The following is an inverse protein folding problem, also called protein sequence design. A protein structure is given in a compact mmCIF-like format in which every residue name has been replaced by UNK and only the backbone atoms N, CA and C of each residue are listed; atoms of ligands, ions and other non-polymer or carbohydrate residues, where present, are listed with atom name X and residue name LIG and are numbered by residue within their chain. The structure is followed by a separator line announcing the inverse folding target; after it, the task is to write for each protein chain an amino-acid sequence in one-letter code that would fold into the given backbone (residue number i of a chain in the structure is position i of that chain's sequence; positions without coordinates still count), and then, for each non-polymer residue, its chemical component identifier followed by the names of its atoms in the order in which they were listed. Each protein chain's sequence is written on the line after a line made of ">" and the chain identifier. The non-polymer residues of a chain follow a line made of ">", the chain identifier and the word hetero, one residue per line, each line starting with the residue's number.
data_IF_810725173501
#
_entry.id   IF_810725173501
#
_cell.length_a   1.000
_cell.length_b   1.000
_cell.length_c   1.000
_cell.angle_alpha   90.00
_cell.angle_beta   90.00
_cell.angle_gamma   90.00
#
_symmetry.space_group_name_H-M   'P 1'
#
loop_
_entity.id
_entity.type
_entity.pdbx_description
1 polymer ?
#
# COMPACT_ATOMS: atom_id res chain seq x y z
N UNK A 1 36.13 -8.30 -10.63
CA UNK A 1 34.84 -8.36 -8.97
C UNK A 1 34.15 -7.03 -9.55
N UNK A 2 33.03 -7.71 -9.11
CA UNK A 2 31.78 -6.73 -9.28
C UNK A 2 31.54 -5.88 -8.05
N UNK A 3 31.44 -4.35 -8.50
CA UNK A 3 31.70 -3.26 -7.39
C UNK A 3 30.97 -3.58 -6.50
N UNK A 4 31.12 -3.66 -4.90
CA UNK A 4 29.82 -3.72 -4.13
C UNK A 4 28.95 -2.35 -4.56
N UNK A 5 27.68 -3.10 -4.16
CA UNK A 5 26.61 -2.30 -4.32
C UNK A 5 26.27 -0.96 -2.48
N UNK A 6 26.16 0.51 -2.85
CA UNK A 6 26.08 1.04 -1.46
C UNK A 6 24.70 1.70 -1.45
N UNK A 7 24.56 2.39 0.15
CA UNK A 7 23.14 2.58 0.58
C UNK A 7 22.61 3.50 -0.79
N UNK A 8 23.62 3.98 -1.48
CA UNK A 8 23.26 4.97 -2.60
C UNK A 8 22.63 4.39 -3.55
N UNK A 9 23.09 3.36 -3.75
CA UNK A 9 22.68 2.12 -5.21
C UNK A 9 21.17 1.98 -4.37
N UNK A 10 20.96 1.69 -3.21
CA UNK A 10 19.65 1.35 -3.26
C UNK A 10 18.49 2.54 -3.16
N UNK A 11 18.90 3.85 -2.78
CA UNK A 11 17.93 4.62 -2.51
C UNK A 11 17.72 5.67 -4.01
N UNK A 12 18.94 5.48 -5.11
CA UNK A 12 18.62 5.59 -6.63
C UNK A 12 17.72 4.82 -7.27
N UNK A 13 17.79 3.43 -6.95
CA UNK A 13 16.57 2.37 -7.29
C UNK A 13 15.52 2.68 -6.71
N UNK A 14 15.29 3.18 -5.63
CA UNK A 14 14.06 3.24 -5.06
C UNK A 14 13.11 4.85 -5.76
N UNK A 15 14.55 5.72 -5.68
CA UNK A 15 13.90 6.94 -6.15
C UNK A 15 13.07 6.72 -7.62
N UNK A 16 14.19 5.77 -8.48
CA UNK A 16 14.27 5.69 -9.87
C UNK A 16 12.11 4.71 -9.95
N UNK A 17 12.14 3.86 -8.88
CA UNK A 17 10.71 3.31 -8.84
C UNK A 17 9.47 4.01 -8.29
N UNK A 18 9.54 4.89 -7.43
CA UNK A 18 9.00 5.92 -6.22
C UNK A 18 9.25 6.94 -6.20
N UNK A 19 9.80 7.80 -6.96
CA UNK A 19 10.10 9.42 -7.11
C UNK A 19 9.71 9.86 -6.30
N UNK A 20 10.52 10.73 -4.81
CA UNK A 20 10.11 11.33 -3.90
C UNK A 20 9.00 12.61 -3.93
N UNK A 21 9.50 13.38 -5.29
CA UNK A 21 8.46 13.97 -5.32
C UNK A 21 6.98 13.57 -6.29
N UNK A 22 6.32 12.19 -5.65
CA UNK A 22 5.39 11.82 -5.80
C UNK A 22 4.42 12.14 -4.80
N UNK A 23 5.02 11.90 -3.48
CA UNK A 23 4.56 12.11 -2.36
C UNK A 23 3.47 13.22 -2.12
N UNK A 24 2.76 12.84 -1.22
CA UNK A 24 2.05 13.90 -0.56
C UNK A 24 2.68 15.47 0.36
N UNK A 25 2.44 16.73 0.49
CA UNK A 25 3.01 17.18 1.34
C UNK A 25 3.28 17.07 2.45
N UNK A 26 2.23 16.45 3.10
CA UNK A 26 2.26 16.27 4.54
C UNK A 26 2.86 14.94 4.83
N UNK A 27 3.42 14.27 3.83
CA UNK A 27 3.80 12.76 4.06
C UNK A 27 5.94 12.99 4.46
N UNK A 28 6.23 12.31 5.34
CA UNK A 28 7.89 12.49 5.56
C UNK A 28 8.04 11.10 5.04
N UNK A 29 9.25 11.16 3.65
CA UNK A 29 9.28 9.95 2.61
C UNK A 29 10.71 10.00 2.44
N UNK A 30 11.41 8.63 1.87
CA UNK A 30 12.72 9.59 1.94
C UNK A 30 13.75 8.74 2.75
N UNK A 31 15.39 8.81 3.16
CA UNK A 31 15.80 8.11 4.63
C UNK A 31 15.52 9.06 5.00
N UNK A 32 15.15 8.19 6.28
CA UNK A 32 14.33 8.68 8.08
C UNK A 32 15.34 8.14 9.00
N UNK A 33 16.45 7.36 8.86
CA UNK A 33 17.45 6.80 9.60
C UNK A 33 18.72 6.56 9.09
N UNK A 34 19.54 7.55 9.06
CA UNK A 34 20.91 7.49 8.50
C UNK A 34 22.64 7.17 9.10
N UNK A 35 22.71 6.51 10.01
CA UNK A 35 23.44 5.86 10.93
C UNK A 35 24.80 6.18 10.37
N UNK A 36 25.65 6.33 11.14
CA UNK A 36 27.25 6.29 10.50
C UNK A 36 27.61 4.52 10.58
N UNK A 37 28.25 4.26 9.50
CA UNK A 37 29.10 2.98 9.64
C UNK A 37 29.30 2.75 8.31
N UNK A 38 28.80 1.65 7.65
CA UNK A 38 29.54 0.69 6.63
C UNK A 38 28.39 1.53 5.13
N UNK A 39 29.10 1.61 4.31
CA UNK A 39 28.40 2.34 3.27
C UNK A 39 27.37 1.08 2.51
N UNK A 40 28.37 -0.21 2.45
CA UNK A 40 28.03 -1.69 1.36
C UNK A 40 26.84 -1.80 1.83
N UNK A 41 25.79 -2.76 1.14
CA UNK A 41 24.77 -3.48 1.19
C UNK A 41 24.33 -4.81 0.53
N UNK A 42 24.73 -5.48 0.91
CA UNK A 42 24.28 -7.30 0.70
C UNK A 42 22.70 -7.74 0.74
N UNK A 43 22.65 -7.20 2.33
CA UNK A 43 20.98 -7.69 2.32
C UNK A 43 20.01 -6.46 3.00
N UNK A 44 18.99 -6.89 2.65
CA UNK A 44 17.73 -4.75 2.66
C UNK A 44 16.59 -6.05 3.07
N UNK A 45 15.97 -5.64 4.18
CA UNK A 45 14.40 -6.10 4.55
C UNK A 45 13.91 -4.95 4.08
N UNK A 46 12.48 -5.59 3.78
CA UNK A 46 11.40 -5.25 3.23
C UNK A 46 10.29 -5.04 4.33
N UNK A 47 9.31 -4.32 4.46
CA UNK A 47 8.32 -4.46 5.79
C UNK A 47 7.46 -3.23 5.66
N UNK A 48 6.21 -3.12 5.93
CA UNK A 48 5.09 -2.16 6.15
C UNK A 48 5.26 -1.69 7.06
N UNK A 49 5.00 -2.44 8.40
CA UNK A 49 5.23 -1.58 9.40
C UNK A 49 6.41 -1.95 10.36
N UNK A 50 7.30 -1.00 10.58
CA UNK A 50 8.92 -1.13 11.36
C UNK A 50 8.38 -0.72 12.77
N UNK A 51 8.42 -2.55 13.43
CA UNK A 51 8.16 -2.25 14.77
C UNK A 51 9.19 -2.70 15.78
N UNK A 52 8.99 -3.03 16.62
CA UNK A 52 10.29 -4.13 17.74
C UNK A 52 11.09 -5.14 17.25
N UNK A 53 10.26 -6.27 16.50
CA UNK A 53 9.66 -7.27 16.26
C UNK A 53 10.65 -7.22 14.82
N UNK A 54 10.35 -6.53 13.60
CA UNK A 54 10.85 -6.33 12.43
C UNK A 54 12.23 -5.72 12.96
N UNK A 55 12.81 -4.82 13.82
CA UNK A 55 13.81 -4.49 13.57
C UNK A 55 14.96 -5.61 14.90
N UNK A 56 14.38 -6.61 15.38
CA UNK A 56 14.88 -7.61 15.95
C UNK A 56 15.26 -8.57 15.00
N UNK A 57 14.37 -8.51 13.91
CA UNK A 57 14.84 -9.59 12.84
C UNK A 57 15.66 -9.08 11.92
N UNK A 58 15.22 -7.92 11.38
CA UNK A 58 16.96 -7.35 10.80
C UNK A 58 18.28 -7.00 10.92
N UNK A 59 18.23 -6.86 12.42
CA UNK A 59 19.41 -7.06 12.82
C UNK A 59 20.04 -8.63 13.41
N UNK A 60 19.29 -9.18 13.85
CA UNK A 60 19.52 -10.52 13.84
C UNK A 60 19.99 -10.88 12.36
N UNK A 61 19.17 -11.05 10.99
CA UNK A 61 19.70 -11.47 9.70
C UNK A 61 20.60 -10.90 9.32
N UNK A 62 21.42 -9.68 10.34
CA UNK A 62 22.42 -8.88 9.54
C UNK A 62 21.95 -7.83 8.42
N UNK A 63 20.83 -7.64 8.84
CA UNK A 63 20.31 -6.01 7.54
C UNK A 63 21.04 -5.40 7.40
N UNK A 64 22.12 -4.44 6.30
CA UNK A 64 22.23 -3.36 5.70
C UNK A 64 21.56 -2.19 5.66
N UNK A 65 20.29 -2.42 5.72
CA UNK A 65 19.57 -1.31 5.02
C UNK A 65 17.68 -2.32 5.51
N UNK A 66 16.89 -1.31 5.52
CA UNK A 66 15.43 -1.50 5.95
C UNK A 66 14.59 -0.50 4.97
N UNK A 67 13.36 -1.13 4.25
CA UNK A 67 12.33 -0.44 3.25
C UNK A 67 11.43 -0.54 4.34
N UNK A 68 11.03 0.44 4.58
CA UNK A 68 9.80 0.24 5.66
C UNK A 68 8.50 1.40 4.93
N UNK A 69 7.61 0.29 4.14
CA UNK A 69 6.81 1.36 3.56
C UNK A 69 6.39 2.53 4.62
N UNK A 70 5.65 2.37 5.76
CA UNK A 70 5.09 3.47 6.63
C UNK A 70 6.39 3.60 7.05
N UNK A 71 6.52 5.03 7.37
CA UNK A 71 7.51 6.08 7.83
C UNK A 71 7.89 5.96 9.31
N UNK A 72 8.74 5.44 10.11
CA UNK A 72 8.96 4.91 11.62
C UNK A 72 8.79 6.65 12.58
N UNK A 73 9.13 7.77 11.60
CA UNK A 73 8.93 8.88 11.81
C UNK A 73 8.36 9.27 11.49
N UNK A 74 6.80 9.73 11.74
CA UNK A 74 5.52 10.18 10.58
C UNK A 74 5.89 11.83 10.67
N UNK A 75 5.86 11.88 12.39
CA UNK A 75 5.54 13.14 13.17
C UNK A 75 7.29 13.49 13.65
N UNK A 76 7.51 14.93 13.84
CA UNK A 76 8.66 15.36 14.29
C UNK A 76 9.08 14.47 16.24
N UNK A 77 9.95 14.14 16.23
CA UNK A 77 10.45 13.63 17.09
C UNK A 77 10.89 14.65 18.12
N UNK A 78 10.77 15.04 19.00
CA UNK A 78 10.86 15.73 20.22
C UNK A 78 12.54 14.95 21.46
N UNK A 79 12.26 13.97 21.92
CA UNK A 79 13.04 13.38 22.32
C UNK A 79 12.90 11.65 22.08
N UNK A 80 14.17 11.86 21.61
CA UNK A 80 14.40 9.84 21.25
C UNK A 80 15.36 9.03 22.63
N UNK A 81 14.45 8.53 23.18
CA UNK A 81 14.77 7.74 23.94
C UNK A 81 13.98 6.24 24.38
N UNK A 82 14.47 5.39 25.04
CA UNK A 82 13.64 4.11 25.28
C UNK A 82 12.37 4.03 26.15
N UNK A 83 11.70 5.18 26.36
CA UNK A 83 10.82 4.83 27.31
C UNK A 83 9.26 4.50 26.28
N UNK A 84 9.32 5.17 24.77
CA UNK A 84 8.86 4.51 24.15
C UNK A 84 8.79 3.38 22.93
N UNK A 85 7.77 2.61 22.42
CA UNK A 85 8.31 1.32 21.32
C UNK A 85 9.25 1.66 20.36
N UNK A 86 8.88 2.92 19.83
CA UNK A 86 9.28 3.78 18.87
C UNK A 86 10.88 4.07 18.94
N UNK A 87 10.99 4.81 20.08
CA UNK A 87 12.24 5.22 20.82
C UNK A 87 12.94 3.66 20.95
N UNK A 88 12.73 2.70 21.35
CA UNK A 88 13.78 1.40 21.36
C UNK A 88 13.71 1.32 20.09
N UNK A 89 13.10 1.21 18.98
CA UNK A 89 13.50 0.59 17.93
C UNK A 89 14.20 1.47 17.11
N UNK A 90 14.66 3.07 17.12
CA UNK A 90 14.56 3.58 16.41
C UNK A 90 15.95 3.85 17.04
N UNK A 91 16.70 3.57 18.37
CA UNK A 91 17.78 3.67 19.29
C UNK A 91 18.49 2.57 18.49
N UNK A 92 17.81 1.38 18.55
CA UNK A 92 18.32 0.09 17.77
C UNK A 92 18.87 -0.04 16.60
N UNK A 93 18.03 0.13 15.60
CA UNK A 93 18.38 0.32 14.61
C UNK A 93 20.17 1.29 14.04
N UNK A 94 19.83 2.83 15.09
CA UNK A 94 20.62 3.57 14.62
C UNK A 94 21.92 3.13 15.62
N UNK A 95 22.10 2.25 17.07
CA UNK A 95 22.76 1.79 17.50
C UNK A 95 23.98 0.44 16.81
N UNK A 96 22.82 -0.13 15.74
CA UNK A 96 23.54 -1.18 14.60
C UNK A 96 23.51 -1.14 13.71
N UNK A 97 23.89 0.67 13.71
CA UNK A 97 24.38 1.13 11.77
C UNK A 97 23.11 0.63 11.01
N UNK A 98 21.96 0.03 11.21
CA UNK A 98 21.15 -0.37 9.84
C UNK A 98 19.77 1.14 9.62
N UNK A 99 20.38 1.71 8.48
CA UNK A 99 19.69 2.78 7.62
C UNK A 99 18.03 2.45 7.24
N UNK A 100 16.91 3.65 7.42
CA UNK A 100 15.83 2.95 7.14
C UNK A 100 15.17 4.24 5.96
N UNK A 101 15.02 3.42 4.71
CA UNK A 101 14.04 4.32 3.96
C UNK A 101 12.50 4.03 3.71
N UNK A 102 12.01 4.93 3.62
CA UNK A 102 10.43 4.94 3.05
C UNK A 102 10.22 5.67 2.23
N UNK A 103 9.24 5.19 1.21
CA UNK A 103 8.54 5.43 0.03
C UNK A 103 7.35 5.70 0.44
N UNK A 104 6.28 5.03 1.32
CA UNK A 104 4.77 5.97 1.34
C UNK A 104 4.33 6.04 0.36
N UNK A 105 3.91 7.22 0.64
CA UNK A 105 2.62 8.04 -0.73
C UNK A 105 3.31 8.20 -1.56
N UNK A 106 4.93 8.13 -2.18
CA UNK A 106 5.35 7.95 -3.38
C UNK A 106 5.26 6.73 -4.13
N UNK A 107 5.11 5.26 -3.70
CA UNK A 107 5.09 4.61 -3.94
C UNK A 107 3.27 4.20 -4.47
N UNK A 108 2.89 4.67 -3.91
CA UNK A 108 1.00 4.85 -4.01
C UNK A 108 0.96 5.43 -5.41
N UNK A 109 1.86 6.76 -5.32
CA UNK A 109 1.23 7.39 -6.74
C UNK A 109 2.26 6.95 -8.20
N UNK A 110 3.27 6.22 -7.71
CA UNK A 110 3.78 5.58 -9.11
C UNK A 110 3.22 4.82 -9.66
N UNK A 111 3.79 4.89 -11.46
CA UNK A 111 3.02 3.85 -12.26
C UNK A 111 3.63 1.86 -11.82
N UNK A 112 2.99 1.65 -11.94
CA UNK A 112 3.38 0.49 -10.96
C UNK A 112 3.44 -0.12 -9.65
N UNK A 113 3.30 1.13 -9.40
CA UNK A 113 3.58 1.10 -7.23
C UNK A 113 2.63 0.81 -6.71
N UNK A 114 1.60 0.58 -5.43
CA UNK A 114 1.20 0.13 -4.62
C UNK A 114 -0.36 0.77 -4.97
N UNK A 115 -0.76 1.45 -5.63
CA UNK A 115 -2.23 1.54 -5.80
C UNK A 115 -2.62 0.75 -7.17
N UNK A 116 -1.54 0.65 -8.36
CA UNK A 116 -1.71 0.12 -9.23
C UNK A 116 -1.51 -1.53 -9.00
N UNK A 117 -1.28 -1.83 -8.81
CA UNK A 117 -1.10 -3.88 -7.86
C UNK A 117 -2.36 -3.78 -7.03
N UNK A 118 -3.03 -2.98 -6.23
CA UNK A 118 -4.67 -3.17 -5.49
C UNK A 118 -5.10 -3.06 -6.64
N UNK A 119 -5.15 -1.93 -7.63
CA UNK A 119 -6.58 -2.37 -8.73
C UNK A 119 -6.47 -3.52 -9.22
N UNK A 120 -5.19 -4.37 -10.15
CA UNK A 120 -5.15 -5.25 -10.54
C UNK A 120 -5.83 -6.37 -10.40
N UNK A 121 -6.33 -6.43 -9.01
CA UNK A 121 -6.81 -7.56 -7.98
C UNK A 121 -8.00 -7.67 -9.11
N UNK A 122 -8.91 -6.77 -9.48
CA UNK A 122 -9.92 -6.82 -10.30
C UNK A 122 -9.83 -7.24 -11.81
N UNK A 123 -8.93 -7.70 -12.03
CA UNK A 123 -8.60 -7.84 -13.58
C UNK A 123 -8.32 -6.53 -14.17
N UNK A 124 -7.83 -6.74 -16.00
CA UNK A 124 -7.48 -5.98 -16.68
C UNK A 124 -8.62 -4.81 -17.10
N UNK A 125 -7.82 -3.39 -16.77
CA UNK A 125 -8.68 -2.44 -16.97
C UNK A 125 -8.23 -1.87 -18.43
N UNK A 126 -9.46 -1.57 -18.99
CA UNK A 126 -9.26 -0.40 -20.53
C UNK A 126 -8.79 0.83 -20.41
N UNK A 127 -9.02 1.78 -19.33
CA UNK A 127 -8.05 2.89 -18.48
C UNK A 127 -8.21 2.69 -17.03
N UNK A 128 -6.90 3.17 -16.22
CA UNK A 128 -6.47 3.68 -15.53
C UNK A 128 -6.19 4.42 -15.11
N UNK A 129 -6.59 5.24 -14.21
CA UNK A 129 -5.69 6.80 -13.92
C UNK A 129 -5.63 7.03 -12.36
N UNK A 130 -5.26 7.86 -11.72
CA UNK A 130 -4.61 7.79 -10.37
C UNK A 130 -6.35 9.13 -10.12
N UNK A 131 -6.85 8.91 -8.80
CA UNK A 131 -8.17 9.56 -8.40
C UNK A 131 -7.74 11.13 -8.28
N UNK A 132 -6.09 11.51 -7.81
CA UNK A 132 -5.70 13.08 -7.56
C UNK A 132 -4.28 12.75 -8.20
N UNK A 133 -4.13 13.51 -9.52
CA UNK A 133 -3.25 13.39 -10.59
C UNK A 133 -2.44 14.17 -9.64
N UNK A 134 -0.67 13.89 -9.48
CA UNK A 134 0.72 14.30 -8.76
C UNK A 134 0.81 16.13 -9.03
N UNK A 135 0.43 17.17 -8.61
CA UNK A 135 0.43 18.33 -8.83
C UNK A 135 1.86 18.42 -8.73
N UNK A 136 3.44 17.89 -8.46
CA UNK A 136 4.35 17.81 -8.59
C UNK A 136 4.53 17.48 -9.86
N UNK A 137 4.01 17.06 -10.83
CA UNK A 137 4.12 16.35 -12.23
C UNK A 137 3.02 16.46 -13.13
N UNK A 138 2.36 18.01 -13.25
CA UNK A 138 1.26 18.46 -13.71
C UNK A 138 1.17 17.96 -15.28
N UNK A 139 2.78 17.54 -16.06
CA UNK A 139 2.32 16.74 -17.29
C UNK A 139 2.06 15.24 -17.67
N UNK A 140 2.69 14.62 -16.28
CA UNK A 140 2.32 12.83 -15.74
C UNK A 140 1.19 13.11 -15.46
N UNK A 141 -0.33 12.61 -16.36
CA UNK A 141 -1.61 12.20 -15.98
C UNK A 141 -1.39 10.81 -15.42
N UNK A 142 -0.46 9.94 -15.89
CA UNK A 142 -0.26 8.73 -15.08
C UNK A 142 0.27 8.06 -13.56
N UNK A 143 0.61 9.83 -13.02
CA UNK A 143 1.05 9.71 -11.78
C UNK A 143 -0.07 10.42 -10.91
N UNK A 144 -0.13 9.90 -9.52
CA UNK A 144 -0.64 10.19 -8.85
C UNK A 144 -1.28 9.31 -7.48
N UNK A 145 -2.40 10.12 -6.52
CA UNK A 145 -2.95 9.43 -5.51
C UNK A 145 -4.09 8.42 -6.00
N UNK A 146 -3.51 6.54 -5.43
CA UNK A 146 -5.08 6.11 -5.89
C UNK A 146 -5.53 5.76 -7.08
N UNK A 147 -6.49 4.87 -7.61
CA UNK A 147 -6.55 4.69 -8.89
C UNK A 147 -7.84 4.49 -8.87
N UNK A 148 -8.29 4.92 -10.28
CA UNK A 148 -9.66 4.53 -10.78
C UNK A 148 -9.78 4.11 -12.04
N UNK A 149 -10.39 3.01 -12.65
CA UNK A 149 -10.57 2.19 -13.84
C UNK A 149 -11.74 1.78 -13.86
N UNK A 150 -11.60 1.93 -15.15
CA UNK A 150 -12.58 1.26 -16.40
C UNK A 150 -12.31 -0.39 -16.36
N UNK A 151 -13.10 -1.34 -16.43
CA UNK A 151 -12.62 -2.81 -16.18
C UNK A 151 -12.94 -2.91 -17.70
N UNK A 152 -11.88 -3.89 -17.96
CA UNK A 152 -12.29 -4.29 -19.67
C UNK A 152 -13.29 -5.69 -19.83
N UNK A 153 -13.68 -6.44 -18.77
CA UNK A 153 -15.12 -7.11 -19.00
C UNK A 153 -15.72 -6.73 -17.53
N UNK A 154 -16.60 -6.70 -17.39
CA UNK A 154 -17.67 -6.59 -16.48
C UNK A 154 -17.49 -7.81 -15.44
N UNK A 155 -17.57 -7.98 -14.08
CA UNK A 155 -17.34 -8.68 -13.23
C UNK A 155 -18.91 -8.93 -12.26
N UNK A 156 -19.25 -9.89 -11.61
CA UNK A 156 -20.22 -9.58 -10.46
C UNK A 156 -19.17 -9.32 -9.42
N UNK A 157 -20.18 -8.80 -7.92
CA UNK A 157 -19.70 -8.21 -6.97
C UNK A 157 -18.76 -9.30 -6.02
N UNK A 158 -19.02 -10.55 -6.50
CA UNK A 158 -18.97 -12.10 -6.02
C UNK A 158 -17.81 -12.35 -6.25
N UNK A 159 -17.31 -12.37 -7.76
CA UNK A 159 -15.91 -12.38 -8.66
C UNK A 159 -15.07 -11.25 -8.60
N UNK A 160 -15.38 -10.01 -8.24
CA UNK A 160 -14.83 -9.11 -7.31
C UNK A 160 -14.20 -9.33 -5.71
N UNK A 161 -15.02 -10.11 -5.19
CA UNK A 161 -14.70 -10.29 -4.05
C UNK A 161 -13.72 -11.86 -3.65
N UNK A 162 -13.97 -12.52 -4.72
CA UNK A 162 -13.20 -13.78 -4.74
C UNK A 162 -11.57 -13.13 -5.03
N UNK A 163 -11.43 -12.54 -6.46
CA UNK A 163 -10.40 -11.79 -7.33
C UNK A 163 -9.65 -10.78 -5.69
N UNK A 164 -10.31 -10.18 -4.87
CA UNK A 164 -9.54 -9.71 -3.97
C UNK A 164 -8.97 -10.48 -3.05
N UNK A 165 -9.79 -11.27 -2.67
CA UNK A 165 -9.54 -12.17 -1.31
C UNK A 165 -7.99 -13.40 -1.66
N UNK A 166 -8.15 -13.85 -3.02
CA UNK A 166 -7.02 -14.36 -3.52
C UNK A 166 -5.72 -13.66 -4.02
N UNK A 167 -6.00 -12.30 -4.61
CA UNK A 167 -4.77 -11.20 -4.66
C UNK A 167 -4.27 -10.85 -3.66
N UNK A 168 -4.89 -10.56 -2.57
CA UNK A 168 -4.16 -10.50 -1.04
C UNK A 168 -3.79 -11.43 -0.40
N UNK A 169 -4.47 -12.59 -0.38
CA UNK A 169 -4.39 -13.78 0.28
C UNK A 169 -4.86 -14.00 1.77
N UNK A 170 -6.32 -12.93 1.62
CA UNK A 170 -7.20 -12.64 2.42
C UNK A 170 -8.37 -14.15 2.56
N UNK A 171 -8.63 -15.17 3.77
CA UNK A 171 -9.67 -15.30 4.27
C UNK A 171 -10.87 -14.83 4.12
N UNK A 172 -10.74 -13.55 4.83
CA UNK A 172 -11.93 -12.64 5.00
C UNK A 172 -12.23 -11.28 4.71
N UNK A 173 -13.05 -10.57 4.29
CA UNK A 173 -13.03 -9.63 3.53
C UNK A 173 -14.20 -8.42 4.49
N UNK A 174 -14.32 -7.22 4.74
CA UNK A 174 -15.46 -6.79 4.88
C UNK A 174 -15.98 -6.08 3.55
N UNK A 175 -17.73 -6.37 3.54
CA UNK A 175 -18.34 -5.56 2.14
C UNK A 175 -19.45 -5.29 2.55
N UNK A 176 -19.88 -3.92 2.23
CA UNK A 176 -20.88 -2.96 2.52
C UNK A 176 -21.10 -3.03 1.02
N UNK A 177 -22.52 -3.80 0.93
CA UNK A 177 -23.12 -4.15 -0.43
C UNK A 177 -24.47 -2.90 -0.49
N UNK A 178 -24.16 -1.89 -2.07
CA UNK A 178 -24.87 -1.27 -2.39
C UNK A 178 -26.29 -2.20 -3.29
N UNK A 179 -27.42 -1.46 -3.05
CA UNK A 179 -28.82 -2.50 -3.08
C UNK A 179 -29.41 -2.57 -4.78
N UNK A 180 -28.34 -2.22 -5.81
CA UNK A 180 -27.99 -2.60 -7.36
C UNK A 180 -27.19 -3.68 -7.37
N UNK A 181 -26.47 -3.90 -6.55
CA UNK A 181 -25.49 -5.26 -6.52
C UNK A 181 -25.99 -6.28 -5.48
N UNK A 182 -27.00 -6.30 -4.60
CA UNK A 182 -27.67 -7.54 -4.14
C UNK A 182 -28.68 -8.26 -4.83
N UNK A 183 -28.32 -9.19 -4.42
CA UNK A 183 -29.22 -10.61 -5.24
C UNK A 183 -30.69 -9.96 -4.43
N UNK A 184 -30.54 -9.69 -3.06
CA UNK A 184 -32.08 -9.64 -2.05
C UNK A 184 -32.48 -8.33 -2.29
N UNK A 185 -33.47 -7.69 -2.69
CA UNK A 185 -34.45 -6.64 -2.65
C UNK A 185 -34.64 -6.61 -1.10
N UNK A 186 -34.39 -5.36 -0.68
CA UNK A 186 -34.62 -4.91 0.92
C UNK A 186 -36.21 -4.44 0.74
N UNK A 187 -36.48 -4.21 -0.04
CA UNK A 187 -38.44 -3.57 -0.26
C UNK A 187 -39.36 -4.93 -0.44
N UNK A 188 -38.81 -5.99 -0.34
CA UNK A 188 -39.87 -7.07 -0.50
C UNK A 188 -40.86 -7.02 -1.79
N UNK A 189 -39.90 -6.63 -2.68
CA UNK A 189 -40.90 -6.84 -4.33
C UNK A 189 -40.33 -7.75 -4.52
N UNK A 190 -41.51 -8.80 -5.45
CA UNK A 190 -41.03 -10.43 -5.80
C UNK A 190 -40.60 -9.72 -7.19
N UNK A 191 -39.96 -8.89 -7.80
CA UNK A 191 -39.18 -9.14 -9.50
C UNK A 191 -37.64 -9.56 -8.82
N UNK A 192 -37.41 -10.50 -9.14
CA UNK A 192 -35.59 -10.87 -9.33
C UNK A 192 -34.95 -10.09 -10.59
N UNK A 193 -34.33 -8.54 -10.18
CA UNK A 193 -33.79 -8.19 -10.94
C UNK A 193 -32.34 -8.95 -11.27
N UNK A 194 -31.46 -8.86 -11.83
CA UNK A 194 -30.02 -9.47 -11.66
C UNK A 194 -29.28 -8.30 -11.42
N UNK A 195 -28.63 -8.68 -10.08
CA UNK A 195 -27.52 -7.70 -9.21
C UNK A 195 -26.81 -7.17 -10.76
N UNK A 196 -26.74 -5.40 -10.55
CA UNK A 196 -25.69 -5.21 -11.36
C UNK A 196 -24.58 -5.68 -11.53
N UNK A 197 -23.38 -5.53 -12.84
CA UNK A 197 -22.75 -5.76 -13.21
C UNK A 197 -21.20 -4.30 -12.17
N UNK A 198 -19.98 -4.69 -12.36
CA UNK A 198 -19.10 -4.05 -11.65
C UNK A 198 -18.05 -3.71 -12.85
N UNK A 199 -18.17 -2.74 -13.25
CA UNK A 199 -17.49 -2.17 -14.86
C UNK A 199 -16.08 -0.70 -14.29
N UNK A 200 -16.77 0.03 -13.28
CA UNK A 200 -16.31 0.79 -12.69
C UNK A 200 -15.65 1.31 -11.28
N UNK A 201 -14.20 0.70 -11.41
CA UNK A 201 -13.54 0.25 -9.82
C UNK A 201 -12.77 1.47 -9.53
N UNK A 202 -12.78 2.34 -8.06
CA UNK A 202 -11.40 2.76 -7.31
C UNK A 202 -10.81 2.15 -6.13
N UNK A 203 -9.71 2.34 -6.19
CA UNK A 203 -8.70 1.69 -5.06
C UNK A 203 -8.23 2.70 -4.53
N UNK A 204 -8.00 2.70 -3.06
CA UNK A 204 -6.79 3.24 -2.21
C UNK A 204 -6.29 2.48 -0.83
N UNK A 205 -4.69 2.29 -0.80
CA UNK A 205 -4.14 1.50 -0.36
C UNK A 205 -4.56 1.95 1.07
N UNK A 206 -4.40 1.46 2.61
CA UNK A 206 -4.64 2.14 3.81
C UNK A 206 -5.83 2.99 4.10
N UNK A 207 -5.67 3.98 4.53
CA UNK A 207 -6.84 4.91 4.99
C UNK A 207 -7.64 5.20 3.77
N UNK A 208 -8.55 5.04 2.64
CA UNK A 208 -9.05 5.44 1.81
C UNK A 208 -10.06 7.14 2.07
N UNK A 209 -10.49 7.18 3.34
CA UNK A 209 -11.40 7.78 3.46
C UNK A 209 -11.47 9.16 2.52
N UNK A 210 -10.67 10.37 2.72
CA UNK A 210 -10.17 11.51 2.27
C UNK A 210 -9.91 11.08 0.84
N UNK A 211 -9.33 10.35 0.18
CA UNK A 211 -9.21 10.20 -1.41
C UNK A 211 -10.67 10.03 -2.17
N UNK A 212 -11.25 8.61 -1.53
CA UNK A 212 -12.50 8.53 -2.05
C UNK A 212 -13.52 8.85 -2.73
N UNK A 213 -13.28 9.82 -0.74
CA UNK A 213 -14.92 10.83 -0.58
C UNK A 213 -14.81 12.04 -1.91
N UNK A 214 -13.66 12.23 -2.88
CA UNK A 214 -13.90 12.77 -4.11
C UNK A 214 -14.23 12.09 -5.46
N UNK A 215 -14.12 10.69 -5.03
CA UNK A 215 -14.50 9.83 -6.57
C UNK A 215 -16.15 9.53 -6.25
N UNK A 216 -16.96 9.83 -7.58
CA UNK A 216 -18.35 9.50 -7.97
C UNK A 216 -18.62 8.59 -9.03
N UNK A 217 -19.91 8.24 -9.16
CA UNK A 217 -20.33 7.20 -10.39
C UNK A 217 -19.38 5.56 -10.02
N UNK A 218 -18.78 5.08 -9.32
CA UNK A 218 -17.96 4.18 -9.55
C UNK A 218 -18.81 3.11 -8.99
N UNK A 219 -18.60 1.95 -9.65
CA UNK A 219 -19.64 0.63 -9.38
C UNK A 219 -19.10 0.18 -7.40
N UNK A 220 -17.70 0.06 -7.34
CA UNK A 220 -16.85 -0.44 -6.50
C UNK A 220 -15.53 0.24 -6.02
N UNK A 221 -15.68 0.11 -4.88
CA UNK A 221 -14.42 1.12 -3.92
C UNK A 221 -13.59 -0.25 -3.18
N UNK A 222 -12.00 -0.13 -3.06
CA UNK A 222 -11.60 -0.93 -2.50
C UNK A 222 -10.70 -0.26 -1.58
N UNK A 223 -10.24 -0.68 -0.16
CA UNK A 223 -9.94 -0.12 0.40
C UNK A 223 -9.52 -0.73 1.76
N UNK A 224 -8.42 -0.12 2.43
CA UNK A 224 -8.49 -0.84 3.47
C UNK A 224 -9.09 -0.53 4.55
N UNK A 225 -9.33 0.87 5.23
CA UNK A 225 -10.56 1.44 5.87
C UNK A 225 -11.15 2.34 5.89
N UNK A 226 -12.47 2.46 5.93
CA UNK A 226 -13.38 3.85 5.98
C UNK A 226 -13.65 4.36 7.39
N UNK A 227 -14.83 5.29 7.46
CA UNK A 227 -15.72 5.33 8.19
C UNK A 227 -16.82 5.30 8.10
N UNK A 228 -17.53 4.40 9.20
CA UNK A 228 -19.04 4.42 9.25
C UNK A 228 -19.60 5.24 8.32
N UNK A 229 -19.78 6.18 8.10
CA UNK A 229 -20.37 7.11 8.02
C UNK A 229 -20.36 7.54 6.17
N UNK A 230 -18.64 7.48 5.81
CA UNK A 230 -18.51 7.61 4.30
C UNK A 230 -18.69 5.77 4.05
N UNK A 231 -18.95 4.72 4.28
CA UNK A 231 -19.69 3.56 3.89
C UNK A 231 -21.13 3.88 3.73
N UNK A 232 -21.57 4.25 4.40
CA UNK A 232 -23.13 4.94 3.87
C UNK A 232 -23.35 5.52 2.94
N UNK A 233 -22.63 6.68 3.05
CA UNK A 233 -22.35 7.72 1.83
C UNK A 233 -22.24 6.93 0.61
N UNK A 234 -21.51 6.19 0.51
CA UNK A 234 -21.11 5.34 -0.73
C UNK A 234 -22.21 4.37 -0.73
N UNK A 235 -22.76 3.76 -0.06
CA UNK A 235 -23.80 2.83 -0.46
C UNK A 235 -25.16 3.44 -0.93
N UNK A 236 -25.19 3.99 0.03
CA UNK A 236 -26.71 5.35 -0.81
C UNK A 236 -26.37 5.64 -1.82
N UNK A 237 -25.04 6.26 -2.63
CA UNK A 237 -25.17 6.42 -4.01
C UNK A 237 -24.94 5.13 -4.95
N UNK A 238 -25.02 4.23 -4.49
CA UNK A 238 -25.32 2.80 -5.27
C UNK A 238 -24.06 2.52 -5.71
N UNK A 239 -22.63 2.55 -4.60
CA UNK A 239 -21.62 2.14 -4.84
C UNK A 239 -21.21 1.13 -3.76
N UNK A 240 -20.75 -0.11 -4.05
CA UNK A 240 -20.40 -1.06 -3.00
C UNK A 240 -18.79 -0.56 -2.48
N UNK A 241 -18.63 -1.48 -1.25
CA UNK A 241 -17.27 -0.94 -0.71
C UNK A 241 -16.95 -2.68 -0.40
N UNK A 242 -15.37 -2.86 -0.66
CA UNK A 242 -14.81 -4.41 0.06
C UNK A 242 -13.55 -3.46 0.60
N UNK A 243 -13.64 -3.44 2.03
CA UNK A 243 -12.77 -3.11 3.29
C UNK A 243 -11.75 -4.70 3.56
N UNK A 244 -10.39 -4.00 3.81
CA UNK A 244 -9.35 -5.23 3.81
C UNK A 244 -8.74 -5.52 4.96
N UNK A 245 -8.98 -4.36 6.04
CA UNK A 245 -8.07 -3.71 7.14
C UNK A 245 -6.59 -3.03 6.65
N UNK A 246 -5.93 -2.30 7.20
CA UNK A 246 -5.05 -1.09 6.44
C UNK A 246 -3.56 -2.01 5.77
N UNK A 247 -2.94 -2.65 6.76
CA UNK A 247 -1.83 -3.01 5.86
C UNK A 247 -1.83 -4.38 5.11
N UNK A 248 -3.38 -4.98 5.59
CA UNK A 248 -3.47 -6.07 4.88
C UNK A 248 -3.90 -5.72 3.40
N UNK A 249 -4.20 -4.28 3.20
CA UNK A 249 -4.42 -3.73 1.54
C UNK A 249 -3.34 -3.21 0.82
N UNK A 250 -2.10 -3.43 1.54
CA UNK A 250 -0.70 -3.10 1.35
C UNK A 250 0.38 -4.20 1.48
N UNK A 251 0.52 -4.96 2.25
CA UNK A 251 1.32 -6.16 2.54
C UNK A 251 1.90 -6.98 1.92
N UNK A 252 0.65 -7.30 0.42
CA UNK A 252 0.78 -8.33 -0.68
C UNK A 252 1.73 -7.82 -1.46
N UNK A 253 2.28 -6.56 -1.47
CA UNK A 253 2.81 -5.56 -2.90
C UNK A 253 4.42 -5.67 -2.08
N UNK A 254 5.03 -6.07 -1.09
CA UNK A 254 6.32 -6.39 -0.29
C UNK A 254 6.88 -7.43 -1.43
N UNK A 255 6.67 -8.60 -2.01
CA UNK A 255 7.43 -9.33 -2.63
C UNK A 255 7.28 -8.37 -4.53
N UNK A 256 6.09 -8.04 -4.91
CA UNK A 256 6.58 -7.44 -6.35
C UNK A 256 7.80 -5.94 -5.69
N UNK A 257 7.70 -5.29 -4.62
CA UNK A 257 8.73 -4.83 -4.55
C UNK A 257 10.21 -5.36 -4.98
N UNK A 258 10.48 -6.89 -4.17
CA UNK A 258 10.94 -7.54 -4.00
C UNK A 258 11.91 -7.27 -5.29
N UNK A 259 11.22 -8.20 -6.48
CA UNK A 259 11.28 -8.33 -7.73
C UNK A 259 11.62 -7.19 -8.78
N UNK A 260 10.61 -6.03 -8.36
CA UNK A 260 11.13 -4.50 -9.07
C UNK A 260 12.52 -4.02 -8.31
N UNK A 261 13.15 -4.12 -7.62
CA UNK A 261 14.51 -3.69 -7.23
C UNK A 261 15.72 -4.74 -7.43
N UNK A 262 15.19 -6.23 -7.47
CA UNK A 262 16.27 -7.11 -8.10
C UNK A 262 17.22 -6.83 -9.38
N UNK A 263 16.71 -6.30 -10.08
CA UNK A 263 17.30 -5.99 -11.39
C UNK A 263 18.30 -4.93 -11.46
N UNK A 264 17.76 -4.23 -10.59
CA UNK A 264 18.41 -2.50 -10.03
C UNK A 264 19.53 -3.04 -9.12
N UNK A 265 19.57 -4.21 -8.40
CA UNK A 265 20.60 -4.13 -7.10
C UNK A 265 21.23 -5.47 -7.33
N UNK A 266 21.93 -5.74 -8.44
CA UNK A 266 22.00 -7.54 -8.45
C UNK A 266 22.76 -7.41 -7.38
N UNK A 267 23.03 -8.96 -6.48
CA UNK A 267 23.78 -9.36 -5.67
C UNK A 267 23.15 -9.27 -4.35
N UNK A 268 22.42 -8.50 -4.07
CA UNK A 268 21.65 -7.89 -2.85
C UNK A 268 20.66 -8.64 -2.74
N UNK A 269 20.71 -9.86 -1.35
CA UNK A 269 19.68 -10.06 -0.83
C UNK A 269 18.39 -9.58 -0.55
N UNK A 270 17.21 -9.70 -1.06
CA UNK A 270 15.96 -8.70 -0.84
C UNK A 270 14.84 -9.80 -0.10
N UNK A 271 14.75 -9.23 1.38
CA UNK A 271 13.54 -10.25 2.47
C UNK A 271 12.70 -9.02 2.61
N UNK A 272 11.34 -9.95 2.42
CA UNK A 272 10.14 -9.63 3.50
C UNK A 272 10.20 -10.47 4.50
N UNK A 273 9.86 -9.07 5.45
CA UNK A 273 9.94 -9.47 6.92
C UNK A 273 9.01 -10.42 7.62
N UNK A 274 9.32 -11.37 7.97
CA UNK A 274 8.19 -12.37 8.39
C UNK A 274 7.43 -12.05 9.89
N UNK A 275 8.14 -10.57 10.66
CA UNK A 275 7.73 -10.38 11.83
C UNK A 275 6.78 -9.33 11.48
N UNK A 276 6.41 -8.60 10.38
CA UNK A 276 5.59 -7.73 10.41
C UNK A 276 4.12 -8.39 9.81
N UNK A 277 3.23 -8.23 10.93
CA UNK A 277 2.30 -9.00 10.63
C UNK A 277 0.48 -8.08 10.95
N UNK A 278 -0.21 -8.28 10.50
CA UNK A 278 -1.35 -7.72 10.70
C UNK A 278 -2.02 -7.29 12.36
N UNK A 279 -1.94 -6.72 12.81
CA UNK A 279 -2.01 -6.51 14.03
C UNK A 279 -3.81 -6.77 14.17
N UNK A 280 -4.41 -6.90 13.16
CA UNK A 280 -6.01 -7.18 13.70
C UNK A 280 -5.94 -8.86 12.73
N UNK A 281 -6.64 -9.82 13.51
CA UNK A 281 -6.77 -10.72 13.44
C UNK A 281 -8.64 -11.08 13.36
N UNK A 282 -9.20 -11.53 12.94
CA UNK A 282 -10.48 -12.23 12.41
C UNK A 282 -10.50 -13.77 13.09
N UNK A 283 -11.68 -13.51 14.25
CA UNK A 283 -11.63 -14.82 15.06
C UNK A 283 -13.03 -15.35 14.84
#
# INVERSE_FOLDING_TARGET
>A
MATALRRRDLYDALEALAPLALAEDWDNVGVLIDPFGGDAIERVLLAIDLNEAVADEAIGWGADAIVAYHPPIFAGVKRLTPATAQGRTLLRLIGAGVPVYSPHTALDAAVGGMAEWLASAFGECAMLAPITPCARRPLDSSVGQGRMGLLTTAISLETAISRVKAHLGLQHVRVATAARHSATRIDGGDSAHAPAAIERVAVCPGAGGALLSKVQGMDLLLTGELRHHDLLAHVGAGTSVILTDHSASERGYLPVLAQRLGPRLPGVSLRVSSRDVEPLVSR
#
